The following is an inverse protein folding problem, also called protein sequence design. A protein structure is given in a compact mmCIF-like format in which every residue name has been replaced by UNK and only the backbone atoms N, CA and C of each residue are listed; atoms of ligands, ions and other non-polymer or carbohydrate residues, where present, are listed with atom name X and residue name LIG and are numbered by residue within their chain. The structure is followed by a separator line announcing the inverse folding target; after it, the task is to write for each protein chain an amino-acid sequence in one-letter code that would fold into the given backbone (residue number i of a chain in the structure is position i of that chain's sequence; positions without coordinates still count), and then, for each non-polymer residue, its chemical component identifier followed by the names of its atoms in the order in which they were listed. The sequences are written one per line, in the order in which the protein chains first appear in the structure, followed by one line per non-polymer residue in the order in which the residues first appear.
data_IF_612138340009
#
_entry.id   IF_612138340009
#
_cell.length_a   1.000
_cell.length_b   1.000
_cell.length_c   1.000
_cell.angle_alpha   90.00
_cell.angle_beta   90.00
_cell.angle_gamma   90.00
#
_symmetry.space_group_name_H-M   'P 1'
#
loop_
_entity.id
_entity.type
_entity.pdbx_description
1 polymer ?
#
# COMPACT_ATOMS: atom_id res chain seq x y z
N UNK A 1 8.54 -6.95 -3.49
CA UNK A 1 9.53 -5.66 -2.92
C UNK A 1 9.92 -4.67 -4.14
N UNK A 2 10.11 -5.30 -5.44
CA UNK A 2 10.52 -4.79 -6.72
C UNK A 2 9.27 -3.73 -6.75
N UNK A 3 8.12 -3.54 -6.53
CA UNK A 3 7.18 -2.66 -6.58
C UNK A 3 7.08 -1.68 -6.25
N UNK A 4 6.90 -2.00 -4.50
CA UNK A 4 7.39 -1.21 -3.21
C UNK A 4 8.47 0.09 -3.63
N UNK A 5 10.03 -0.45 -4.66
CA UNK A 5 10.84 -0.10 -4.57
C UNK A 5 10.80 1.26 -5.69
N UNK A 6 10.06 0.37 -7.15
CA UNK A 6 9.68 1.27 -7.78
C UNK A 6 8.78 2.40 -7.73
N UNK A 7 7.96 2.34 -6.96
CA UNK A 7 6.55 3.32 -6.73
C UNK A 7 7.33 4.47 -5.61
N UNK A 8 8.21 3.97 -4.46
CA UNK A 8 8.59 5.05 -3.70
C UNK A 8 10.14 5.60 -4.04
N UNK A 9 11.03 5.21 -5.60
CA UNK A 9 11.83 5.38 -5.77
C UNK A 9 13.62 4.90 -4.73
N UNK A 10 13.06 3.76 -4.02
CA UNK A 10 14.02 3.66 -3.40
C UNK A 10 14.83 2.37 -3.61
N UNK A 11 15.79 2.17 -3.02
CA UNK A 11 16.68 0.79 -2.97
C UNK A 11 16.47 0.41 -1.97
N UNK A 12 15.62 -1.32 -2.38
CA UNK A 12 15.00 -1.95 -1.10
C UNK A 12 16.13 -3.02 -1.63
N UNK A 13 15.96 -4.00 -0.19
CA UNK A 13 16.82 -5.56 -0.55
C UNK A 13 15.39 -6.37 0.45
N UNK A 14 15.70 -7.31 -0.66
CA UNK A 14 14.95 -8.66 -0.18
C UNK A 14 15.03 -9.50 0.22
N UNK A 15 14.80 -10.41 1.89
CA UNK A 15 15.89 -11.40 2.13
C UNK A 15 15.42 -12.43 1.93
N UNK A 16 14.03 -12.69 1.73
CA UNK A 16 13.34 -14.05 0.96
C UNK A 16 14.15 -14.23 -0.23
N UNK A 17 14.19 -13.12 -1.19
CA UNK A 17 15.16 -13.61 -2.87
C UNK A 17 16.42 -13.31 -2.77
N UNK A 18 16.87 -12.37 -2.57
CA UNK A 18 18.28 -12.01 -1.60
C UNK A 18 18.18 -11.40 -3.06
N UNK A 19 17.37 -10.63 -3.11
CA UNK A 19 17.71 -9.57 -3.90
C UNK A 19 17.38 -7.92 -4.12
N UNK A 20 18.23 -6.92 -4.75
CA UNK A 20 18.46 -5.71 -4.16
C UNK A 20 17.11 -5.61 -6.02
N UNK A 21 16.52 -4.25 -4.94
CA UNK A 21 15.80 -3.65 -6.19
C UNK A 21 16.14 -2.30 -6.01
N UNK A 22 16.34 -1.65 -6.84
CA UNK A 22 17.48 0.30 -6.93
C UNK A 22 16.33 0.85 -7.96
N UNK A 23 15.91 1.40 -7.63
CA UNK A 23 14.99 2.56 -8.38
C UNK A 23 15.46 4.27 -7.71
N UNK A 24 16.54 4.00 -7.40
CA UNK A 24 17.39 5.53 -6.75
C UNK A 24 17.42 6.44 -8.16
N UNK A 25 17.21 6.35 -8.71
CA UNK A 25 17.86 7.02 -10.43
C UNK A 25 15.87 7.51 -10.98
N UNK A 26 14.92 6.85 -10.49
CA UNK A 26 14.00 7.20 -11.03
C UNK A 26 13.00 8.74 -10.74
N UNK A 27 13.06 9.80 -11.61
CA UNK A 27 12.41 10.78 -11.40
C UNK A 27 10.94 10.83 -11.61
N UNK A 28 10.39 12.21 -11.23
CA UNK A 28 9.18 11.88 -10.86
C UNK A 28 7.59 11.32 -9.27
N UNK A 29 9.07 10.85 -8.77
CA UNK A 29 8.53 10.77 -7.18
C UNK A 29 8.30 12.12 -6.63
N UNK A 30 7.16 12.27 -5.70
CA UNK A 30 6.99 13.44 -4.84
C UNK A 30 7.61 13.30 -3.82
N UNK A 31 6.75 12.33 -3.34
CA UNK A 31 6.92 11.75 -1.40
C UNK A 31 6.47 9.94 -1.85
N UNK A 32 7.05 9.88 -0.65
CA UNK A 32 5.91 8.43 -0.54
C UNK A 32 5.93 8.01 1.20
N UNK A 33 5.24 7.00 1.57
CA UNK A 33 4.78 7.48 2.74
C UNK A 33 4.20 6.16 3.30
N UNK A 34 4.36 5.50 4.69
CA UNK A 34 3.76 3.94 5.03
C UNK A 34 2.43 4.82 6.01
N UNK A 35 1.48 4.04 5.76
CA UNK A 35 0.04 4.66 6.58
C UNK A 35 -0.01 3.42 7.47
N UNK A 36 -0.20 3.13 8.86
CA UNK A 36 0.10 2.00 9.62
C UNK A 36 -1.34 2.42 10.80
N UNK A 37 -1.91 1.29 10.90
CA UNK A 37 -3.03 1.34 11.92
C UNK A 37 -2.39 1.47 13.26
N UNK A 38 -2.93 2.19 14.21
CA UNK A 38 -2.42 2.48 15.44
C UNK A 38 -1.62 0.93 16.46
N UNK A 39 -2.19 0.03 16.08
CA UNK A 39 -1.54 -1.39 16.58
C UNK A 39 -0.53 -2.21 15.71
N UNK A 40 -0.20 -1.74 14.89
CA UNK A 40 0.84 -1.92 13.88
C UNK A 40 1.97 -2.25 14.47
N UNK A 41 3.02 -2.60 14.29
CA UNK A 41 4.40 -2.49 15.09
C UNK A 41 4.88 -1.21 14.02
N UNK A 42 5.74 -0.80 14.89
CA UNK A 42 5.94 0.96 14.70
C UNK A 42 7.32 0.44 13.54
N UNK A 43 7.63 -0.37 13.51
CA UNK A 43 9.17 -1.04 12.74
C UNK A 43 8.56 -0.88 11.06
N UNK A 44 7.43 -1.26 11.03
CA UNK A 44 6.73 -1.25 9.81
C UNK A 44 6.56 -0.22 8.56
N UNK A 45 6.99 0.87 10.14
CA UNK A 45 7.26 2.41 9.20
C UNK A 45 8.36 2.41 7.96
N UNK A 46 9.75 1.44 7.93
CA UNK A 46 10.44 1.42 7.23
C UNK A 46 9.80 0.42 6.24
N UNK A 47 10.29 0.85 5.16
CA UNK A 47 9.51 0.40 4.00
C UNK A 47 9.71 -0.87 3.54
N UNK A 48 11.99 -1.15 3.79
CA UNK A 48 12.20 -2.68 3.77
C UNK A 48 11.56 -3.61 4.19
N UNK A 49 11.83 -3.00 6.31
CA UNK A 49 11.34 -3.39 7.33
C UNK A 49 9.69 -4.05 6.98
N UNK A 50 9.19 -3.42 6.69
CA UNK A 50 7.26 -3.57 6.10
C UNK A 50 7.24 -4.93 4.94
N UNK A 51 7.66 -4.52 3.90
CA UNK A 51 7.62 -5.35 2.72
C UNK A 51 8.43 -6.72 2.48
N UNK A 52 9.50 -6.88 3.60
CA UNK A 52 10.23 -8.20 4.28
C UNK A 52 9.37 -9.06 5.03
N UNK A 53 8.76 -8.23 5.98
CA UNK A 53 7.55 -8.54 6.63
C UNK A 53 6.61 -9.70 6.03
N UNK A 54 6.43 -8.42 4.94
CA UNK A 54 5.33 -9.11 3.95
C UNK A 54 5.53 -10.51 3.14
N UNK A 55 6.19 -10.37 2.54
CA UNK A 55 7.25 -11.65 2.15
C UNK A 55 7.01 -12.87 2.99
N UNK A 56 8.02 -12.64 4.21
CA UNK A 56 8.05 -13.82 4.72
C UNK A 56 6.69 -14.58 5.68
N UNK A 57 5.80 -13.23 5.18
CA UNK A 57 4.07 -14.17 6.20
C UNK A 57 3.59 -14.72 4.59
N UNK A 58 3.31 -14.63 3.68
CA UNK A 58 3.26 -15.29 2.34
C UNK A 58 4.09 -16.22 1.70
N UNK A 59 3.50 -17.32 2.05
CA UNK A 59 4.22 -19.27 1.46
C UNK A 59 3.85 -19.16 -0.13
N UNK A 60 4.57 -19.49 -0.51
CA UNK A 60 4.16 -19.59 -2.06
C UNK A 60 4.87 -18.55 -2.74
N UNK A 61 6.14 -19.27 -4.09
CA UNK A 61 6.30 -17.94 -5.13
C UNK A 61 4.92 -17.70 -5.65
N UNK A 62 4.11 -17.48 -5.94
CA UNK A 62 2.60 -17.46 -6.45
C UNK A 62 2.09 -16.39 -5.54
N UNK A 63 2.32 -16.12 -4.45
CA UNK A 63 1.46 -15.70 -3.81
C UNK A 63 0.99 -14.23 -3.82
N UNK A 64 0.11 -13.90 -4.08
CA UNK A 64 -0.20 -12.48 -3.76
C UNK A 64 0.09 -11.89 -2.44
N UNK A 65 0.76 -11.06 -2.74
CA UNK A 65 1.45 -10.03 -1.93
C UNK A 65 0.57 -8.62 -1.22
N UNK A 66 0.31 -8.43 -1.92
CA UNK A 66 -0.49 -6.78 -1.77
C UNK A 66 -1.68 -6.49 -2.87
N UNK A 67 -2.69 -6.00 -2.60
CA UNK A 67 -3.78 -4.84 -4.21
C UNK A 67 -2.38 -3.60 -3.99
N UNK A 68 -2.50 -3.53 -5.86
CA UNK A 68 -2.34 -2.12 -6.23
C UNK A 68 -3.03 -1.54 -6.81
N UNK A 69 -3.36 -0.37 -6.98
CA UNK A 69 -3.93 0.38 -7.52
C UNK A 69 -3.51 1.96 -7.67
N UNK A 70 -4.13 2.30 -8.68
CA UNK A 70 -3.69 4.20 -8.66
C UNK A 70 -5.09 5.04 -8.66
N UNK A 71 -4.53 6.22 -7.88
CA UNK A 71 -5.67 7.32 -7.92
C UNK A 71 -5.24 8.25 -8.59
N UNK A 72 -6.11 9.05 -10.00
CA UNK A 72 -5.74 9.47 -10.41
C UNK A 72 -6.13 11.01 -9.80
N UNK A 73 -5.46 12.00 -9.81
CA UNK A 73 -5.37 13.66 -8.95
C UNK A 73 -6.12 14.52 -9.74
N UNK A 74 -6.78 15.39 -9.02
CA UNK A 74 -7.25 16.58 -10.00
C UNK A 74 -6.21 17.40 -10.21
N UNK A 75 -5.85 18.24 -11.37
CA UNK A 75 -5.17 18.83 -11.37
C UNK A 75 -5.41 20.31 -10.71
N UNK A 76 -6.79 20.87 -10.88
CA UNK A 76 -7.29 21.74 -10.05
C UNK A 76 -7.27 22.29 -8.62
N UNK A 77 -6.87 20.92 -8.01
CA UNK A 77 -6.13 21.37 -6.65
C UNK A 77 -4.34 21.56 -6.70
N UNK A 78 -4.32 22.12 -5.63
CA UNK A 78 -2.44 22.16 -4.96
C UNK A 78 -1.69 20.82 -4.91
N UNK A 79 -0.78 20.07 -5.11
CA UNK A 79 -0.26 19.05 -4.68
C UNK A 79 -0.23 18.32 -3.78
N UNK A 80 -0.61 19.87 -2.22
CA UNK A 80 -0.26 19.21 -0.81
C UNK A 80 -1.83 19.00 -0.68
N UNK A 81 -3.03 19.61 -1.50
CA UNK A 81 -4.25 19.38 -0.91
C UNK A 81 -4.83 18.23 -1.48
N UNK A 82 -4.28 17.58 -2.74
CA UNK A 82 -4.24 16.17 -3.50
C UNK A 82 -3.99 15.31 -2.62
N UNK A 83 -2.83 15.44 -2.05
CA UNK A 83 -1.95 14.50 -1.07
C UNK A 83 -2.90 14.52 0.09
N UNK A 84 -3.47 15.43 0.51
CA UNK A 84 -4.07 15.45 1.59
C UNK A 84 -5.18 14.79 2.16
N UNK A 85 -6.22 15.17 0.78
CA UNK A 85 -7.19 14.52 0.41
C UNK A 85 -7.60 12.84 0.21
N UNK A 86 -6.33 12.09 -0.77
CA UNK A 86 -5.70 11.04 -0.42
C UNK A 86 -5.46 10.15 0.59
N UNK A 87 -4.38 10.83 1.04
CA UNK A 87 -4.34 10.29 2.60
C UNK A 87 -5.77 10.48 3.69
N UNK A 88 -6.31 10.99 3.62
CA UNK A 88 -7.54 10.95 4.32
C UNK A 88 -8.15 9.70 3.87
N UNK A 89 -8.27 9.73 2.51
CA UNK A 89 -9.51 8.44 1.65
C UNK A 89 -8.47 7.13 2.41
N UNK A 90 -7.15 6.58 2.30
CA UNK A 90 -6.69 5.73 2.79
C UNK A 90 -6.84 5.29 4.27
N UNK A 91 -6.32 6.43 5.06
CA UNK A 91 -6.55 6.43 6.23
C UNK A 91 -8.66 5.81 6.82
N UNK A 92 -9.16 6.60 5.91
CA UNK A 92 -10.43 6.16 6.31
C UNK A 92 -11.40 4.91 5.50
N UNK A 93 -10.72 4.31 4.74
CA UNK A 93 -11.00 2.81 4.21
C UNK A 93 -9.99 1.87 4.48
N UNK A 94 -9.02 2.25 4.51
CA UNK A 94 -7.83 0.79 4.64
C UNK A 94 -7.21 0.69 5.68
N UNK A 95 -6.82 1.78 6.64
CA UNK A 95 -6.16 2.33 7.53
C UNK A 95 -7.09 1.82 8.87
N UNK A 96 -8.21 1.83 9.13
CA UNK A 96 -9.33 2.15 10.01
C UNK A 96 -9.43 0.69 9.96
N UNK A 97 -9.41 -0.28 9.04
CA UNK A 97 -9.64 -1.64 9.10
C UNK A 97 -8.73 -2.84 9.18
N UNK A 98 -7.66 -1.49 9.81
CA UNK A 98 -6.38 -2.79 9.78
C UNK A 98 -5.24 -2.67 8.97
N UNK A 99 -5.92 -2.27 7.89
CA UNK A 99 -4.66 -2.76 6.51
C UNK A 99 -3.75 -1.36 6.94
N UNK A 100 -2.25 -2.39 6.22
CA UNK A 100 -0.88 -0.99 6.17
C UNK A 100 -1.48 -0.34 4.59
N UNK A 101 -0.93 0.70 4.31
CA UNK A 101 -1.17 1.30 3.12
C UNK A 101 0.26 1.68 2.98
N UNK A 102 0.86 1.40 1.40
CA UNK A 102 2.18 1.73 1.22
C UNK A 102 1.56 2.81 -0.31
N UNK A 103 2.41 4.09 -0.12
CA UNK A 103 1.73 5.05 -1.49
C UNK A 103 2.86 6.30 -1.40
N UNK A 104 2.64 6.34 -2.99
CA UNK A 104 3.46 7.43 -3.43
C UNK A 104 3.09 8.24 -4.25
N UNK A 105 3.40 9.31 -4.41
CA UNK A 105 2.96 10.39 -5.29
C UNK A 105 4.02 10.80 -6.20
N UNK A 106 3.06 10.58 -7.53
CA UNK A 106 4.19 11.04 -8.94
C UNK A 106 3.45 12.14 -9.62
N UNK A 107 4.61 12.70 -10.27
CA UNK A 107 4.26 13.84 -11.07
C UNK A 107 4.74 13.19 -12.50
N UNK A 108 4.18 12.98 -13.55
CA UNK A 108 5.05 12.57 -14.50
C UNK A 108 5.66 13.94 -15.02
N UNK A 109 6.62 14.01 -16.14
CA UNK A 109 7.62 14.89 -16.46
C UNK A 109 7.07 15.68 -17.38
N UNK A 110 6.79 16.61 -17.67
CA UNK A 110 6.35 17.57 -18.85
C UNK A 110 6.99 17.18 -20.06
N UNK A 111 7.10 15.98 -20.79
CA UNK A 111 7.67 15.57 -21.81
C UNK A 111 6.53 15.93 -23.30
N UNK A 112 6.87 16.86 -24.17
CA UNK A 112 5.92 16.82 -24.89
C UNK A 112 4.75 17.58 -24.76
N UNK A 113 4.79 18.68 -24.08
CA UNK A 113 3.53 20.00 -23.97
C UNK A 113 2.64 18.96 -23.56
N UNK A 114 2.49 18.02 -22.81
CA UNK A 114 1.04 16.75 -22.22
C UNK A 114 0.89 17.70 -20.92
N UNK A 115 -0.55 17.28 -20.95
CA UNK A 115 -0.97 17.39 -19.09
C UNK A 115 -0.41 16.82 -18.79
N UNK A 116 0.06 17.72 -16.94
CA UNK A 116 0.51 16.92 -15.74
C UNK A 116 -0.48 16.08 -15.41
N UNK A 117 -0.70 14.76 -15.22
CA UNK A 117 -2.00 13.82 -14.22
C UNK A 117 -0.60 13.38 -13.31
N UNK A 118 -0.97 14.18 -11.57
CA UNK A 118 0.03 13.42 -10.59
C UNK A 118 -1.21 11.85 -10.53
N UNK A 119 -0.63 11.08 -10.21
CA UNK A 119 -0.68 9.89 -9.62
C UNK A 119 -0.55 9.69 -8.03
N UNK A 120 -1.30 8.33 -7.50
CA UNK A 120 -1.20 8.12 -5.96
C UNK A 120 -0.88 6.75 -6.92
N UNK A 121 -0.23 6.19 -6.34
CA UNK A 121 0.47 4.67 -6.44
C UNK A 121 0.16 4.10 -5.17
N UNK A 122 -0.93 3.43 -4.92
CA UNK A 122 -1.12 2.57 -3.54
C UNK A 122 -0.77 0.93 -3.71
N UNK A 123 0.07 0.48 -2.95
CA UNK A 123 0.32 -1.13 -2.52
C UNK A 123 0.01 -0.91 -0.82
N UNK A 124 -1.11 -2.18 -0.67
CA UNK A 124 -1.41 -2.52 0.38
C UNK A 124 -1.69 -4.03 0.81
N UNK A 125 -1.08 -4.16 1.44
CA UNK A 125 -0.84 -5.70 1.93
C UNK A 125 -2.08 -6.20 2.56
N UNK A 126 -2.72 -7.33 1.42
CA UNK A 126 -3.48 -8.09 1.70
C UNK A 126 -4.23 -8.35 3.21
N UNK A 127 -3.28 -9.09 4.03
CA UNK A 127 -3.30 -9.23 5.32
C UNK A 127 -3.34 -7.64 5.82
N UNK A 128 -4.78 -7.87 6.83
CA UNK A 128 -4.61 -6.81 7.88
C UNK A 128 -3.66 -7.09 9.42
N UNK A 129 -3.67 -6.12 10.08
CA UNK A 129 -2.66 -6.49 11.04
C UNK A 129 -3.82 -6.09 12.40
N UNK A 130 -3.85 -7.56 12.98
CA UNK A 130 -4.75 -7.69 13.99
C UNK A 130 -4.28 -7.18 15.08
N UNK A 131 -5.05 -6.87 16.28
CA UNK A 131 -4.66 -5.89 17.14
C UNK A 131 -3.65 -6.38 18.57
N UNK A 132 -2.86 -7.81 18.17
CA UNK A 132 -1.77 -8.33 18.86
C UNK A 132 -0.14 -7.53 18.01
N UNK A 133 -0.73 -7.01 16.53
CA UNK A 133 0.70 -6.46 16.26
C UNK A 133 0.87 -8.08 14.70
N UNK A 134 0.35 -9.01 15.00
CA UNK A 134 0.39 -10.06 13.69
C UNK A 134 -0.48 -9.80 12.59
N UNK A 135 -0.08 -10.43 11.16
CA UNK A 135 -0.40 -10.56 9.89
C UNK A 135 -2.01 -11.57 10.80
N UNK A 136 -3.04 -10.89 10.16
CA UNK A 136 -4.25 -11.59 9.77
C UNK A 136 -4.32 -12.78 8.66
N UNK A 137 -5.42 -12.73 8.44
CA UNK A 137 -5.55 -13.77 6.99
C UNK A 137 -6.04 -13.27 6.16
N UNK A 138 -5.91 -13.58 4.33
CA UNK A 138 -5.80 -12.72 3.87
C UNK A 138 -7.63 -12.52 3.08
N UNK A 139 -8.68 -13.35 4.12
CA UNK A 139 -9.85 -13.28 3.73
C UNK A 139 -10.39 -13.13 5.11
N UNK A 140 -11.04 -12.07 5.15
CA UNK A 140 -12.28 -11.68 6.14
C UNK A 140 -13.51 -12.27 6.01
N UNK A 141 -13.87 -13.48 6.51
CA UNK A 141 -15.22 -14.12 5.99
C UNK A 141 -16.42 -13.48 6.58
N UNK A 142 -17.04 -12.25 6.34
CA UNK A 142 -18.06 -11.79 6.88
C UNK A 142 -19.35 -12.51 6.41
N UNK A 143 -19.63 -13.33 7.27
CA UNK A 143 -21.36 -14.26 7.19
C UNK A 143 -22.21 -12.86 7.18
N UNK A 144 -23.10 -13.65 6.21
CA UNK A 144 -24.31 -12.45 6.26
C UNK A 144 -25.52 -13.48 7.19
N UNK A 145 -26.06 -13.49 8.31
CA UNK A 145 -26.32 -13.84 8.98
C UNK A 145 -28.62 -13.68 8.65
N UNK A 146 -29.31 -14.86 8.81
CA UNK A 146 -30.70 -14.67 8.98
C UNK A 146 -31.37 -14.17 9.61
N UNK A 147 -32.64 -14.30 9.92
CA UNK A 147 -33.38 -13.96 10.98
C UNK A 147 -32.80 -14.55 12.38
N UNK A 148 -32.58 -15.62 12.20
CA UNK A 148 -32.14 -16.50 13.26
C UNK A 148 -31.00 -16.68 13.73
N UNK A 149 -30.03 -15.77 13.29
CA UNK A 149 -28.62 -15.76 13.33
C UNK A 149 -28.01 -16.82 13.09
N UNK A 150 -28.20 -17.74 12.08
CA UNK A 150 -27.72 -19.00 11.17
C UNK A 150 -27.10 -17.99 10.15
N UNK A 151 -26.13 -18.54 9.50
CA UNK A 151 -25.02 -18.18 8.71
C UNK A 151 -25.95 -18.38 7.25
N UNK A 152 -26.31 -17.98 5.86
CA UNK A 152 -26.64 -17.68 5.27
C UNK A 152 -25.53 -18.25 3.97
N UNK A 153 -25.85 -20.16 3.50
CA UNK A 153 -24.74 -20.43 2.22
C UNK A 153 -25.52 -20.01 1.30
N UNK A 154 -24.85 -19.64 0.48
CA UNK A 154 -25.01 -19.45 -1.18
C UNK A 154 -25.02 -20.75 -1.94
#
# INVERSE_FOLDING_TARGET
MASAAYRSGEKLHSEYYGEDSDYTRKGGVICSEILLPPHAPPEYADRQTLWNAVEKAERGKKAQLAYSFDIALQNEFSMQENTALARQFLLENFVSRGMVVDFAVHQPDKEGGGIQNPHFHVLCPIRPILPDGRWGSKQRREYVLDEHGERIRD
#
